data_IF_790740482659
#
_entry.id   IF_790740482659
#
_cell.length_a   1.000
_cell.length_b   1.000
_cell.length_c   1.000
_cell.angle_alpha   90.00
_cell.angle_beta   90.00
_cell.angle_gamma   90.00
#
_symmetry.space_group_name_H-M   'P 1'
#
loop_
_entity.id
_entity.type
_entity.pdbx_description
1 polymer ?
#
# COMPACT_ATOMS: atom_id res chain seq x y z
N UNK A 1 -1.33 -56.33 48.51
CA UNK A 1 -2.61 -55.51 47.87
C UNK A 1 -1.70 -54.11 47.21
N UNK A 2 -2.48 -53.72 46.23
CA UNK A 2 -2.64 -52.17 46.16
C UNK A 2 -1.36 -51.17 45.23
N UNK A 3 -1.22 -50.37 44.40
CA UNK A 3 -1.60 -50.32 43.25
C UNK A 3 -0.64 -49.61 42.48
N UNK A 4 -0.28 -49.24 40.98
CA UNK A 4 -1.46 -48.00 39.95
C UNK A 4 -0.69 -47.00 40.20
N UNK A 5 -0.36 -46.52 38.94
CA UNK A 5 -0.36 -46.61 37.74
C UNK A 5 0.00 -45.77 36.42
N UNK A 6 0.53 -45.96 35.82
CA UNK A 6 0.62 -45.04 34.26
C UNK A 6 0.65 -43.54 34.58
N UNK A 7 1.09 -42.53 34.36
CA UNK A 7 0.46 -41.11 33.72
C UNK A 7 1.82 -40.58 32.46
N UNK A 8 1.86 -41.25 31.21
CA UNK A 8 2.39 -40.36 30.45
C UNK A 8 2.84 -39.21 29.99
N UNK A 9 3.97 -38.69 29.65
CA UNK A 9 4.03 -37.14 29.68
C UNK A 9 4.87 -37.23 28.32
N UNK A 10 4.32 -37.31 27.28
CA UNK A 10 4.61 -37.09 26.06
C UNK A 10 5.30 -35.46 26.21
N UNK A 11 6.09 -35.18 26.08
CA UNK A 11 7.17 -33.56 25.74
C UNK A 11 6.82 -33.15 24.34
N UNK A 12 6.63 -32.56 23.83
CA UNK A 12 6.03 -32.34 22.76
C UNK A 12 7.60 -32.11 21.35
N UNK A 13 7.17 -32.48 20.39
CA UNK A 13 7.99 -31.98 18.96
C UNK A 13 8.71 -30.71 19.13
N UNK A 14 9.66 -30.66 19.68
CA UNK A 14 10.74 -29.28 19.21
C UNK A 14 11.59 -29.82 18.09
N UNK A 15 11.38 -29.05 17.01
CA UNK A 15 12.31 -29.56 15.83
C UNK A 15 11.57 -28.39 14.89
N UNK A 16 12.02 -26.86 15.51
CA UNK A 16 12.43 -25.80 14.35
C UNK A 16 13.59 -25.72 13.82
N UNK A 17 13.76 -24.30 13.06
CA UNK A 17 15.01 -23.95 12.19
C UNK A 17 16.25 -24.37 13.12
N UNK A 18 16.25 -24.22 14.21
CA UNK A 18 17.56 -24.23 15.54
C UNK A 18 18.25 -25.06 15.60
N UNK A 19 17.77 -26.19 14.92
CA UNK A 19 18.69 -27.43 15.46
C UNK A 19 20.35 -27.96 15.35
N UNK A 20 20.56 -27.11 14.14
CA UNK A 20 22.10 -27.16 13.81
C UNK A 20 22.66 -25.89 14.45
N UNK A 21 22.23 -24.83 14.60
CA UNK A 21 22.85 -23.29 15.24
C UNK A 21 23.18 -23.46 16.93
N UNK A 22 24.50 -23.78 16.89
CA UNK A 22 24.76 -23.19 18.09
C UNK A 22 24.96 -21.75 18.55
N UNK A 23 23.66 -21.71 18.53
CA UNK A 23 23.79 -19.87 19.15
C UNK A 23 22.60 -20.07 20.35
N UNK A 24 23.29 -19.33 21.64
CA UNK A 24 22.67 -19.39 22.76
C UNK A 24 21.44 -18.53 22.36
N UNK A 25 20.28 -18.54 23.23
CA UNK A 25 18.79 -18.23 23.36
C UNK A 25 18.85 -16.84 23.32
N UNK A 26 20.02 -16.51 24.27
CA UNK A 26 20.53 -14.73 24.17
C UNK A 26 20.77 -14.44 22.76
N UNK A 27 21.62 -14.83 22.12
CA UNK A 27 21.78 -14.32 20.72
C UNK A 27 20.78 -14.40 19.77
N UNK A 28 19.72 -15.67 19.88
CA UNK A 28 18.89 -15.51 19.25
C UNK A 28 17.84 -14.42 19.49
N UNK A 29 17.59 -14.10 20.33
CA UNK A 29 16.62 -13.17 21.12
C UNK A 29 17.54 -11.38 20.52
N UNK A 30 18.27 -11.39 20.62
CA UNK A 30 19.14 -10.18 20.07
C UNK A 30 18.91 -10.33 18.51
N UNK A 31 19.15 -11.46 17.40
CA UNK A 31 19.05 -11.66 16.36
C UNK A 31 17.83 -11.37 15.36
N UNK A 32 16.46 -12.02 16.70
CA UNK A 32 15.12 -11.46 16.05
C UNK A 32 14.86 -10.04 16.35
N UNK A 33 15.51 -9.51 17.53
CA UNK A 33 14.98 -8.21 18.30
C UNK A 33 15.96 -7.07 16.58
N UNK A 34 17.20 -7.68 15.85
CA UNK A 34 17.63 -6.45 14.90
C UNK A 34 16.88 -7.20 14.04
N UNK A 35 16.73 -7.86 13.78
CA UNK A 35 15.74 -8.52 12.51
C UNK A 35 14.38 -7.46 12.72
N UNK A 36 13.69 -7.70 13.50
CA UNK A 36 12.49 -6.74 13.51
C UNK A 36 12.59 -5.36 13.64
N UNK A 37 13.91 -4.66 14.45
CA UNK A 37 14.14 -3.50 14.25
C UNK A 37 14.69 -2.74 13.12
N UNK A 38 15.38 -4.37 11.98
CA UNK A 38 15.51 -3.80 10.09
C UNK A 38 14.59 -3.35 10.03
N UNK A 39 13.89 -4.58 10.46
CA UNK A 39 12.32 -4.51 8.83
C UNK A 39 11.42 -3.43 9.15
N UNK A 40 11.28 -2.89 10.91
CA UNK A 40 10.46 -1.46 10.84
C UNK A 40 11.25 -0.69 10.44
N UNK A 41 12.82 -0.20 10.84
CA UNK A 41 13.54 0.74 9.94
C UNK A 41 13.29 0.52 8.61
N UNK A 42 13.23 -0.43 7.40
CA UNK A 42 13.13 -0.51 5.93
C UNK A 42 11.40 -0.33 5.73
N UNK A 43 10.32 -0.41 6.87
CA UNK A 43 9.23 -0.23 6.37
C UNK A 43 9.02 1.15 6.27
N UNK A 44 9.77 2.30 7.54
CA UNK A 44 9.59 3.58 7.91
C UNK A 44 10.34 3.75 6.66
N UNK A 45 11.38 3.23 6.31
CA UNK A 45 11.87 4.46 5.36
C UNK A 45 11.46 4.06 3.92
N UNK A 46 10.83 2.92 3.56
CA UNK A 46 9.88 3.25 1.93
C UNK A 46 8.95 4.03 2.30
N UNK A 47 8.52 4.03 3.74
CA UNK A 47 7.16 4.74 4.04
C UNK A 47 7.70 6.37 3.96
N UNK A 48 8.69 6.70 3.96
CA UNK A 48 9.52 8.11 4.45
C UNK A 48 9.92 8.48 2.93
N UNK A 49 10.29 7.42 2.24
CA UNK A 49 10.95 7.51 0.86
C UNK A 49 10.47 7.51 -0.53
N UNK A 50 8.94 6.80 -0.19
CA UNK A 50 7.75 6.99 -1.05
C UNK A 50 7.09 8.76 -1.30
N UNK A 51 7.50 8.86 -2.76
CA UNK A 51 6.60 10.03 -3.28
C UNK A 51 5.10 9.67 -2.74
N UNK A 52 4.37 10.79 -2.92
CA UNK A 52 3.17 10.87 -2.73
C UNK A 52 1.61 10.20 -3.99
N UNK A 53 1.40 9.45 -3.35
CA UNK A 53 0.28 8.81 -4.21
C UNK A 53 -0.92 9.68 -4.66
N UNK A 54 -0.40 9.76 -6.05
CA UNK A 54 -1.75 10.16 -6.95
C UNK A 54 -2.85 8.97 -7.39
N UNK A 55 -4.05 9.25 -7.07
CA UNK A 55 -4.87 8.08 -7.42
C UNK A 55 -5.80 8.91 -8.47
N UNK A 56 -6.46 7.99 -9.30
CA UNK A 56 -7.53 8.66 -10.55
C UNK A 56 -8.70 7.48 -10.63
N UNK A 57 -10.38 8.23 -9.63
CA UNK A 57 -11.00 7.98 -9.66
C UNK A 57 -12.07 8.15 -10.34
N UNK A 58 -12.51 6.92 -11.53
CA UNK A 58 -12.94 7.12 -12.78
C UNK A 58 -14.56 7.13 -12.87
N UNK A 59 -15.46 6.82 -11.25
CA UNK A 59 -16.79 6.61 -11.34
C UNK A 59 -17.34 5.55 -11.71
N UNK A 60 -16.18 4.40 -11.92
CA UNK A 60 -16.89 3.59 -12.52
C UNK A 60 -16.03 3.07 -14.19
N UNK A 61 -15.90 3.81 -15.06
CA UNK A 61 -15.27 4.07 -16.00
C UNK A 61 -14.04 2.94 -16.43
N UNK A 62 -13.17 3.01 -17.52
CA UNK A 62 -11.82 2.09 -17.70
C UNK A 62 -11.08 2.92 -16.48
N UNK A 63 -9.75 1.67 -16.43
CA UNK A 63 -9.89 1.59 -14.74
C UNK A 63 -8.16 2.46 -15.27
N UNK A 64 -7.49 3.09 -14.67
CA UNK A 64 -6.39 4.35 -14.59
C UNK A 64 -5.18 4.16 -13.45
N UNK A 65 -4.38 3.84 -13.84
CA UNK A 65 -3.43 3.34 -12.49
C UNK A 65 -3.17 4.21 -11.90
N UNK A 66 -2.88 3.91 -10.75
CA UNK A 66 -2.10 5.23 -9.87
C UNK A 66 -0.77 5.54 -9.86
N UNK A 67 -0.67 6.61 -9.98
CA UNK A 67 1.06 7.27 -9.83
C UNK A 67 1.65 7.76 -9.07
N UNK A 68 3.20 7.56 -8.68
CA UNK A 68 3.63 8.61 -7.80
C UNK A 68 4.40 9.34 -8.00
N UNK A 69 4.50 10.43 -7.25
CA UNK A 69 5.23 11.77 -7.79
C UNK A 69 5.52 12.43 -6.36
N UNK A 70 6.61 13.54 -6.26
CA UNK A 70 7.08 13.69 -5.55
C UNK A 70 6.51 15.26 -5.03
N UNK A 71 6.64 15.88 -4.06
CA UNK A 71 6.18 17.46 -3.63
C UNK A 71 6.94 18.23 -4.81
N UNK A 72 6.14 19.12 -5.17
CA UNK A 72 6.10 20.22 -6.21
C UNK A 72 6.50 19.55 -7.59
N UNK A 73 6.38 18.28 -7.91
CA UNK A 73 6.54 17.67 -9.35
C UNK A 73 5.24 17.79 -10.11
N UNK A 74 4.83 17.92 -11.58
CA UNK A 74 3.69 17.88 -12.13
C UNK A 74 3.84 16.70 -12.74
N UNK A 75 2.28 16.32 -12.74
CA UNK A 75 1.63 15.13 -13.41
C UNK A 75 1.47 15.03 -14.71
N UNK A 76 2.04 13.81 -15.38
CA UNK A 76 1.89 13.39 -16.59
C UNK A 76 0.12 12.94 -16.28
N UNK A 77 -0.50 13.87 -17.84
CA UNK A 77 -2.10 13.46 -18.04
C UNK A 77 -2.03 12.15 -18.42
N UNK A 78 -3.34 11.09 -17.66
CA UNK A 78 -3.18 9.44 -17.78
C UNK A 78 -4.12 9.40 -19.33
N UNK A 79 -3.85 8.52 -19.69
CA UNK A 79 -5.04 8.44 -20.76
C UNK A 79 -6.55 8.52 -19.99
N UNK A 80 -7.21 9.45 -21.37
CA UNK A 80 -8.49 9.32 -20.99
C UNK A 80 -9.16 8.32 -20.73
N UNK A 81 -10.07 8.37 -19.30
CA UNK A 81 -11.18 7.05 -19.43
C UNK A 81 -11.95 7.11 -20.36
N UNK A 82 -12.86 6.16 -20.42
CA UNK A 82 -13.89 5.90 -21.43
C UNK A 82 -14.97 5.25 -20.86
N UNK A 83 -16.57 6.35 -20.71
CA UNK A 83 -17.71 5.47 -20.11
C UNK A 83 -18.41 5.67 -21.16
N UNK A 84 -19.45 4.48 -21.75
CA UNK A 84 -20.53 4.24 -22.44
C UNK A 84 -21.43 6.01 -22.00
N UNK A 85 -21.97 6.80 -23.23
CA UNK A 85 -23.12 7.33 -22.39
C UNK A 85 -22.37 8.69 -22.27
N UNK A 86 -21.24 8.99 -22.12
CA UNK A 86 -20.19 10.21 -21.39
C UNK A 86 -19.32 10.75 -22.06
N UNK A 87 -19.26 12.15 -22.21
CA UNK A 87 -17.93 12.73 -22.09
C UNK A 87 -16.94 12.69 -21.55
N UNK A 88 -15.89 12.73 -21.37
CA UNK A 88 -15.35 13.02 -20.36
C UNK A 88 -14.54 14.44 -20.08
N UNK A 89 -14.98 15.27 -19.44
CA UNK A 89 -14.67 17.10 -19.19
C UNK A 89 -13.47 16.89 -18.32
N UNK A 90 -12.96 16.57 -17.74
CA UNK A 90 -11.89 16.65 -17.27
C UNK A 90 -11.28 15.62 -15.59
N UNK A 91 -10.68 16.10 -15.06
CA UNK A 91 -10.12 16.00 -13.70
C UNK A 91 -9.87 16.72 -12.93
N UNK A 92 -10.68 16.12 -11.56
CA UNK A 92 -11.11 17.74 -10.60
C UNK A 92 -10.57 17.00 -9.07
N UNK A 93 -10.05 17.92 -8.39
CA UNK A 93 -9.33 17.52 -6.76
C UNK A 93 -10.73 17.06 -5.85
N UNK A 94 -11.86 16.90 -6.52
CA UNK A 94 -13.26 17.02 -5.24
C UNK A 94 -14.34 16.37 -6.37
N UNK A 95 -15.29 14.97 -5.42
CA UNK A 95 -15.68 14.52 -5.79
C UNK A 95 -16.56 14.88 -6.54
N UNK A 96 -17.45 16.26 -6.40
CA UNK A 96 -18.08 17.13 -6.39
C UNK A 96 -17.69 17.89 -8.43
N UNK A 97 -16.69 17.53 -8.73
CA UNK A 97 -16.24 18.25 -9.70
C UNK A 97 -15.92 19.49 -9.97
N UNK A 98 -16.15 20.52 -8.96
CA UNK A 98 -15.97 21.92 -9.05
C UNK A 98 -14.52 22.56 -9.03
N UNK A 99 -13.37 21.72 -8.86
CA UNK A 99 -11.75 22.14 -8.85
C UNK A 99 -11.15 21.39 -9.77
N UNK A 100 -11.07 22.00 -11.05
CA UNK A 100 -9.92 21.36 -11.62
C UNK A 100 -9.00 21.08 -11.79
N UNK A 101 -8.13 20.27 -11.91
CA UNK A 101 -6.46 19.59 -12.33
C UNK A 101 -6.04 20.26 -13.16
N UNK A 102 -5.32 20.87 -13.60
CA UNK A 102 -4.21 21.34 -14.13
C UNK A 102 -3.00 20.83 -14.54
N UNK A 103 -3.12 19.56 -15.06
CA UNK A 103 -1.84 19.36 -15.23
C UNK A 103 -0.31 19.88 -15.96
N UNK A 104 -0.60 21.12 -16.65
CA UNK A 104 0.37 21.75 -16.75
C UNK A 104 0.90 22.73 -15.67
N UNK A 105 0.14 23.30 -14.70
CA UNK A 105 0.26 24.25 -13.68
C UNK A 105 0.20 23.60 -12.16
N UNK A 106 -0.66 22.80 -11.71
CA UNK A 106 -0.68 22.39 -10.50
C UNK A 106 -0.15 21.30 -9.79
N UNK A 107 0.62 21.36 -8.89
CA UNK A 107 1.64 20.64 -8.37
C UNK A 107 1.13 19.72 -7.30
N UNK A 108 1.85 18.29 -7.34
CA UNK A 108 1.69 17.49 -6.03
C UNK A 108 2.35 18.01 -5.16
N UNK A 109 1.22 18.31 -4.24
CA UNK A 109 1.56 18.83 -2.88
C UNK A 109 1.50 17.48 -1.47
N UNK A 110 0.89 16.60 -2.30
CA UNK A 110 0.32 15.95 -1.13
C UNK A 110 -0.42 14.38 -1.93
N UNK A 111 -0.84 13.13 -0.85
CA UNK A 111 -1.42 12.15 -1.23
C UNK A 111 -2.69 13.16 -1.76
N UNK A 112 -3.05 12.55 -3.42
CA UNK A 112 -4.04 13.21 -3.63
C UNK A 112 -4.96 12.06 -4.52
N UNK A 113 -6.28 12.19 -4.45
CA UNK A 113 -6.92 11.67 -5.70
C UNK A 113 -7.80 12.20 -6.14
N UNK A 114 -7.58 12.31 -7.53
CA UNK A 114 -8.70 13.25 -8.85
C UNK A 114 -9.34 12.35 -9.22
N UNK A 115 -10.93 13.21 -9.48
CA UNK A 115 -12.03 12.46 -9.54
C UNK A 115 -12.19 12.87 -11.24
N UNK A 116 -12.49 11.80 -12.63
CA UNK A 116 -13.28 12.54 -13.47
C UNK A 116 -13.94 12.89 -13.38
N UNK A 117 -14.74 13.94 -14.12
CA UNK A 117 -15.68 14.58 -14.33
C UNK A 117 -16.10 13.88 -15.58
N UNK A 118 -17.77 13.92 -15.78
CA UNK A 118 -18.60 13.63 -17.27
C UNK A 118 -19.62 14.35 -17.13
N UNK A 119 -20.05 14.17 -18.71
CA UNK A 119 -20.87 15.29 -19.35
C UNK A 119 -21.82 14.26 -20.32
N UNK A 120 -23.15 13.95 -20.42
CA UNK A 120 -23.99 13.07 -21.01
C UNK A 120 -24.01 13.34 -22.38
N UNK A 121 -23.40 12.45 -22.70
CA UNK A 121 -22.89 12.60 -24.48
C UNK A 121 -24.66 12.99 -24.82
N UNK A 122 -25.12 14.27 -25.57
CA UNK A 122 -26.37 14.53 -26.01
C UNK A 122 -26.18 14.24 -27.58
N UNK A 123 -26.92 13.39 -28.13
CA UNK A 123 -26.97 12.98 -29.64
C UNK A 123 -27.75 13.31 -30.29
#
# INVERSE_FOLDING_TARGET
>A
MAANGSQNQDAPNQGGLYKHVKMSVRSANILVGVLLAALVIVIVFVAINNGFKVSFDTDGASRVDAVEAMYGDLLIEPETPVKEGYVFCGWYRDIDCTVEWDFATDKVEGDLTLYAGWDEKNE
#
